data_IF_186826786473
#
_entry.id   IF_186826786473
#
_cell.length_a   1.000
_cell.length_b   1.000
_cell.length_c   1.000
_cell.angle_alpha   90.00
_cell.angle_beta   90.00
_cell.angle_gamma   90.00
#
_symmetry.space_group_name_H-M   'P 1'
#
loop_
_entity.id
_entity.type
_entity.pdbx_description
1 polymer ?
#
# COMPACT_ATOMS: atom_id res chain seq x y z
N UNK A 1 12.14 -27.33 -8.68
CA UNK A 1 12.00 -25.82 -8.52
C UNK A 1 13.80 -25.42 -9.02
N UNK A 2 13.21 -24.44 -10.12
CA UNK A 2 14.07 -23.61 -10.62
C UNK A 2 14.95 -22.41 -9.35
N UNK A 3 16.11 -23.33 -9.16
CA UNK A 3 16.84 -22.35 -7.57
C UNK A 3 16.17 -21.00 -7.89
N UNK A 4 16.39 -19.74 -7.19
CA UNK A 4 16.05 -18.44 -7.48
C UNK A 4 17.62 -18.12 -6.26
N UNK A 5 18.32 -17.26 -7.25
CA UNK A 5 19.45 -16.92 -6.94
C UNK A 5 19.35 -15.66 -5.94
N UNK A 6 20.24 -15.64 -4.91
CA UNK A 6 19.73 -15.14 -3.89
C UNK A 6 21.49 -14.81 -3.28
N UNK A 7 21.66 -13.59 -2.97
CA UNK A 7 22.74 -12.99 -2.01
C UNK A 7 22.13 -12.05 -0.73
N UNK A 8 23.38 -11.91 0.03
CA UNK A 8 23.17 -10.73 0.97
C UNK A 8 22.08 -9.66 1.33
N UNK A 9 22.60 -9.05 -0.04
CA UNK A 9 21.25 -7.38 0.13
C UNK A 9 22.10 -6.74 1.18
N UNK A 10 21.01 -5.73 1.94
CA UNK A 10 21.37 -4.78 2.83
C UNK A 10 20.12 -4.75 3.51
N UNK A 11 20.18 -4.21 4.87
CA UNK A 11 19.39 -3.88 6.19
C UNK A 11 18.50 -2.61 5.59
N UNK A 12 19.47 -1.74 5.04
CA UNK A 12 18.62 -0.40 4.47
C UNK A 12 18.88 -0.24 3.27
N UNK A 13 17.84 0.49 2.33
CA UNK A 13 16.54 1.18 2.92
C UNK A 13 15.38 0.09 3.16
N UNK A 14 14.80 0.00 4.22
CA UNK A 14 13.57 -0.61 4.68
C UNK A 14 12.55 -0.95 3.55
N UNK A 15 12.41 -1.95 3.53
CA UNK A 15 10.85 -2.96 2.38
C UNK A 15 12.09 -3.07 0.83
N UNK A 16 11.24 -3.24 -0.48
CA UNK A 16 11.32 -3.73 -1.76
C UNK A 16 12.29 -2.82 -2.50
N UNK A 17 13.43 -2.64 -2.95
CA UNK A 17 13.90 -1.78 -3.02
C UNK A 17 14.73 -2.02 -4.69
N UNK A 18 14.07 -0.91 -5.84
CA UNK A 18 14.76 -1.68 -7.21
C UNK A 18 16.07 -1.07 -6.97
N UNK A 19 17.07 -2.00 -7.20
CA UNK A 19 18.54 -1.53 -7.36
C UNK A 19 19.48 -1.20 -8.75
N UNK A 20 18.45 -0.98 -9.93
CA UNK A 20 18.76 -1.12 -11.27
C UNK A 20 19.39 -2.81 -12.19
N UNK A 21 19.97 -3.34 -11.43
CA UNK A 21 20.08 -4.92 -11.20
C UNK A 21 19.62 -6.05 -10.19
N UNK A 22 18.24 -5.82 -9.59
CA UNK A 22 18.28 -6.58 -9.21
C UNK A 22 17.00 -5.74 -7.76
N UNK A 23 16.42 -6.32 -7.10
CA UNK A 23 15.30 -5.77 -5.85
C UNK A 23 16.32 -6.33 -4.54
N UNK A 24 16.77 -5.44 -3.21
CA UNK A 24 16.47 -5.66 -2.11
C UNK A 24 15.68 -5.27 -1.45
N UNK A 25 15.61 -6.98 -0.77
CA UNK A 25 14.19 -6.84 0.57
C UNK A 25 14.60 -6.68 1.75
N UNK A 26 13.99 -5.78 2.44
CA UNK A 26 14.51 -5.85 3.92
C UNK A 26 13.49 -5.77 4.64
N UNK A 27 13.19 -6.68 5.92
CA UNK A 27 11.81 -6.66 6.85
C UNK A 27 12.30 -6.32 8.59
N UNK A 28 12.12 -5.14 9.12
CA UNK A 28 12.05 -5.23 10.28
C UNK A 28 11.33 -6.64 11.03
N UNK A 29 11.92 -7.16 11.91
CA UNK A 29 11.47 -8.08 12.68
C UNK A 29 11.89 -8.64 14.29
N UNK A 30 11.93 -7.91 15.58
CA UNK A 30 12.53 -8.12 16.59
C UNK A 30 12.30 -9.92 17.05
N UNK A 31 10.87 -9.97 16.89
CA UNK A 31 10.73 -11.61 17.67
C UNK A 31 10.53 -12.51 16.35
N UNK A 32 10.42 -12.03 15.03
CA UNK A 32 10.75 -13.29 14.48
C UNK A 32 11.78 -14.60 14.27
N UNK A 33 11.14 -15.65 14.73
CA UNK A 33 12.52 -16.98 14.37
C UNK A 33 12.28 -17.27 13.02
N UNK A 34 11.66 -16.86 12.19
CA UNK A 34 12.26 -17.13 10.81
C UNK A 34 11.17 -15.98 9.70
N UNK A 35 11.86 -15.94 8.64
CA UNK A 35 11.25 -14.84 7.40
C UNK A 35 11.13 -15.50 6.27
N UNK A 36 9.98 -15.44 5.44
CA UNK A 36 10.19 -15.94 4.13
C UNK A 36 9.49 -15.04 3.34
N UNK A 37 10.39 -14.52 2.45
CA UNK A 37 9.57 -13.64 1.21
C UNK A 37 8.84 -14.77 0.25
N UNK A 38 7.63 -14.12 -0.18
CA UNK A 38 6.70 -14.94 -1.09
C UNK A 38 6.74 -13.98 -2.31
N UNK A 39 7.09 -14.96 -3.28
CA UNK A 39 6.93 -14.08 -4.32
C UNK A 39 5.44 -14.80 -5.71
N UNK A 40 4.60 -13.84 -5.92
CA UNK A 40 3.96 -14.08 -7.26
C UNK A 40 3.82 -13.74 -8.51
N UNK A 41 3.30 -14.64 -9.47
CA UNK A 41 3.46 -14.58 -10.94
C UNK A 41 2.22 -13.36 -11.55
N UNK A 42 1.31 -13.68 -10.64
CA UNK A 42 0.15 -12.77 -10.97
C UNK A 42 -0.79 -12.28 -9.67
N UNK A 43 -1.92 -11.50 -9.62
CA UNK A 43 -2.40 -11.40 -9.24
C UNK A 43 -3.47 -12.02 -8.46
N UNK A 44 -3.87 -12.49 -9.35
CA UNK A 44 -4.93 -14.18 -8.83
C UNK A 44 -4.30 -14.99 -8.22
N UNK A 45 -3.04 -14.89 -8.40
CA UNK A 45 -2.65 -16.75 -7.91
C UNK A 45 -2.74 -16.94 -6.38
N UNK A 46 -3.90 -18.01 -6.02
CA UNK A 46 -4.23 -18.47 -4.75
C UNK A 46 -2.96 -18.88 -3.54
N UNK A 47 -1.63 -19.02 -4.75
CA UNK A 47 -0.74 -19.80 -3.74
C UNK A 47 0.69 -18.57 -4.04
N UNK A 48 1.43 -18.84 -3.63
CA UNK A 48 2.97 -17.79 -3.89
C UNK A 48 3.38 -18.84 -5.26
N UNK A 49 4.52 -18.67 -6.07
CA UNK A 49 4.66 -19.22 -7.07
C UNK A 49 6.32 -19.78 -6.38
N UNK A 50 6.74 -18.97 -5.87
CA UNK A 50 8.26 -19.27 -5.19
C UNK A 50 8.18 -18.57 -3.70
N UNK A 51 8.39 -19.25 -2.82
CA UNK A 51 9.40 -19.00 -0.88
C UNK A 51 10.37 -19.10 -1.06
N UNK A 52 10.72 -18.00 -0.40
CA UNK A 52 12.19 -17.91 -0.55
C UNK A 52 12.89 -17.74 0.97
N UNK A 53 13.45 -18.42 1.67
CA UNK A 53 13.59 -18.09 3.45
C UNK A 53 14.44 -17.46 3.06
N UNK A 54 14.56 -16.10 3.97
CA UNK A 54 15.07 -14.88 4.52
C UNK A 54 16.35 -15.12 4.92
N UNK A 55 17.63 -14.94 4.61
CA UNK A 55 18.40 -16.03 5.94
C UNK A 55 19.81 -14.75 6.49
N UNK A 56 19.71 -13.65 6.11
CA UNK A 56 20.21 -12.43 6.60
C UNK A 56 19.84 -11.58 7.51
N UNK A 57 20.20 -11.41 8.68
CA UNK A 57 19.63 -10.49 9.98
C UNK A 57 20.86 -9.59 10.56
N UNK A 58 20.55 -8.24 10.25
CA UNK A 58 21.64 -7.62 11.16
C UNK A 58 21.10 -6.28 11.27
N UNK A 59 20.96 -6.05 12.77
CA UNK A 59 19.88 -5.33 13.79
C UNK A 59 18.41 -4.96 13.62
N UNK A 60 17.74 -6.51 13.78
CA UNK A 60 16.27 -6.75 13.89
C UNK A 60 15.90 -6.57 12.32
N UNK A 61 16.74 -6.43 11.52
CA UNK A 61 16.30 -6.16 10.38
C UNK A 61 17.00 -7.65 9.05
N UNK A 62 15.39 -8.48 8.88
CA UNK A 62 15.75 -9.53 7.65
C UNK A 62 15.95 -8.88 5.97
N UNK A 63 17.14 -9.41 5.68
CA UNK A 63 17.28 -8.78 4.40
C UNK A 63 17.91 -9.72 3.12
N UNK A 64 17.47 -10.17 2.24
CA UNK A 64 17.88 -10.34 1.07
C UNK A 64 17.90 -9.80 -0.55
N UNK A 65 19.15 -9.94 -1.25
CA UNK A 65 18.96 -9.47 -2.72
C UNK A 65 19.04 -10.76 -4.06
N UNK A 66 17.96 -9.95 -4.66
CA UNK A 66 17.42 -10.92 -5.59
C UNK A 66 18.05 -10.22 -7.04
N UNK A 67 19.01 -11.15 -8.10
CA UNK A 67 19.26 -10.16 -8.87
C UNK A 67 18.27 -10.31 -10.25
N UNK A 68 17.11 -11.45 -10.34
CA UNK A 68 16.21 -11.64 -11.33
C UNK A 68 14.76 -11.06 -11.42
N UNK A 69 14.44 -10.64 -9.65
CA UNK A 69 13.72 -9.52 -9.68
C UNK A 69 13.61 -8.36 -9.80
N UNK A 70 12.64 -8.02 -10.85
CA UNK A 70 12.56 -6.79 -11.46
C UNK A 70 10.92 -5.76 -10.59
N UNK A 71 11.31 -4.58 -11.26
CA UNK A 71 9.80 -3.60 -11.17
C UNK A 71 8.29 -4.80 -11.65
N UNK A 72 7.51 -4.30 -10.72
CA UNK A 72 5.85 -5.45 -11.00
C UNK A 72 6.00 -6.50 -10.22
N UNK A 73 7.24 -6.94 -9.94
CA UNK A 73 7.05 -8.17 -9.20
C UNK A 73 5.93 -8.05 -7.90
N UNK A 74 5.13 -8.90 -7.76
CA UNK A 74 3.95 -9.31 -6.53
C UNK A 74 5.14 -10.49 -5.19
N UNK A 75 4.44 -9.52 -4.38
CA UNK A 75 5.24 -10.51 -3.14
C UNK A 75 4.53 -10.29 -1.69
N UNK A 76 4.74 -10.64 -0.64
CA UNK A 76 4.57 -10.52 0.76
C UNK A 76 5.44 -11.31 1.11
N UNK A 77 4.94 -11.49 2.95
CA UNK A 77 5.80 -11.80 3.97
C UNK A 77 4.91 -13.05 4.21
N UNK A 78 5.81 -14.38 4.75
CA UNK A 78 5.06 -15.19 6.17
C UNK A 78 6.21 -15.13 7.38
N UNK A 79 5.98 -14.96 8.40
CA UNK A 79 6.59 -14.64 9.47
C UNK A 79 5.94 -15.70 10.49
N UNK A 80 7.23 -16.39 10.69
CA UNK A 80 7.27 -17.67 11.80
C UNK A 80 7.78 -16.44 12.98
N UNK A 81 7.21 -17.18 14.13
CA UNK A 81 7.68 -16.88 15.64
C UNK A 81 6.95 -17.72 17.20
N UNK A 82 6.67 -17.43 17.90
CA UNK A 82 6.03 -17.38 18.74
C UNK A 82 4.51 -17.36 19.18
N UNK A 83 3.65 -18.29 19.26
CA UNK A 83 2.34 -17.77 19.10
C UNK A 83 1.65 -18.03 20.98
N UNK A 84 1.90 -16.82 21.53
CA UNK A 84 1.38 -16.87 22.78
C UNK A 84 0.21 -15.56 22.72
N UNK A 85 -0.80 -15.39 22.51
CA UNK A 85 -1.78 -14.46 22.90
C UNK A 85 -1.67 -13.93 23.95
N UNK A 86 -2.02 -14.36 24.77
CA UNK A 86 -2.14 -13.63 26.37
C UNK A 86 -0.78 -12.90 26.53
N UNK A 87 0.45 -13.21 25.82
CA UNK A 87 1.35 -12.23 26.23
C UNK A 87 1.58 -11.60 24.88
N UNK A 88 0.75 -11.19 24.18
CA UNK A 88 0.85 -10.31 22.57
C UNK A 88 1.62 -10.78 21.17
N UNK A 89 2.33 -12.04 21.47
CA UNK A 89 3.09 -12.61 20.55
C UNK A 89 2.07 -13.44 19.62
N UNK A 90 1.61 -13.05 18.56
CA UNK A 90 0.38 -13.72 17.26
C UNK A 90 1.49 -13.83 16.50
N UNK A 91 2.76 -14.42 16.28
CA UNK A 91 2.91 -15.16 14.88
C UNK A 91 2.32 -15.90 14.32
N UNK A 92 1.69 -16.01 12.65
CA UNK A 92 1.37 -17.12 12.35
C UNK A 92 1.94 -17.37 10.91
N UNK A 93 3.24 -17.45 10.86
CA UNK A 93 3.10 -18.36 9.11
C UNK A 93 2.24 -18.59 8.25
N UNK A 94 0.82 -18.91 8.55
CA UNK A 94 -0.33 -19.78 7.50
C UNK A 94 -0.69 -18.84 7.08
N UNK A 95 -0.29 -17.41 7.69
CA UNK A 95 -0.91 -15.76 6.82
C UNK A 95 0.12 -15.22 6.29
N UNK A 96 -0.37 -14.71 5.00
CA UNK A 96 0.49 -14.14 4.07
C UNK A 96 0.51 -12.89 4.54
N UNK A 97 1.19 -11.92 5.13
CA UNK A 97 1.40 -10.46 5.45
C UNK A 97 2.25 -9.42 4.28
N UNK A 98 1.68 -8.30 3.91
CA UNK A 98 2.03 -7.23 3.23
C UNK A 98 3.37 -6.75 4.24
N UNK A 99 4.32 -5.82 3.16
CA UNK A 99 5.42 -5.18 3.34
C UNK A 99 4.90 -4.14 4.32
N UNK A 100 4.86 -3.91 5.45
CA UNK A 100 5.05 -2.48 5.91
C UNK A 100 5.38 -1.32 5.43
N UNK A 101 6.65 -1.81 4.69
CA UNK A 101 6.91 -0.66 3.67
C UNK A 101 6.99 -0.34 2.07
N UNK A 102 6.02 -1.31 1.91
CA UNK A 102 5.11 -1.16 0.42
C UNK A 102 4.94 0.21 0.00
N UNK A 103 5.51 0.43 -1.46
CA UNK A 103 4.93 1.84 -1.82
C UNK A 103 3.95 1.47 -2.73
N UNK A 104 3.64 0.53 -3.26
CA UNK A 104 2.73 0.03 -4.10
C UNK A 104 1.79 -1.27 -3.21
N UNK A 105 0.48 -1.18 -3.66
CA UNK A 105 -0.09 -2.65 -2.95
C UNK A 105 -1.18 -3.06 -4.42
N UNK A 106 -1.30 -4.02 -4.66
CA UNK A 106 -2.31 -4.30 -5.38
C UNK A 106 -3.40 -5.32 -5.03
N UNK A 107 -4.33 -5.32 -5.63
CA UNK A 107 -5.56 -6.20 -5.20
C UNK A 107 -6.51 -5.69 -3.91
N UNK A 108 -7.34 -6.34 -3.74
CA UNK A 108 -7.90 -5.86 -2.33
C UNK A 108 -8.53 -7.43 -1.62
N UNK A 109 -8.53 -7.00 0.22
CA UNK A 109 -8.86 -7.99 0.32
C UNK A 109 -10.34 -8.96 0.25
N UNK A 110 -10.06 -10.03 -0.22
CA UNK A 110 -11.03 -11.33 -0.45
C UNK A 110 -11.60 -11.74 1.06
N UNK A 111 -12.26 -11.07 1.60
CA UNK A 111 -12.95 -11.77 3.05
C UNK A 111 -13.42 -12.64 3.11
N UNK A 112 -12.96 -13.77 4.15
CA UNK A 112 -13.28 -15.33 4.36
C UNK A 112 -12.29 -14.99 6.29
N UNK A 113 -13.27 -16.54 6.65
CA UNK A 113 -12.63 -16.72 8.26
C UNK A 113 -11.41 -16.73 8.31
N UNK A 114 -10.56 -17.86 7.42
CA UNK A 114 -9.26 -17.67 7.17
C UNK A 114 -8.22 -16.40 7.28
N UNK A 115 -8.54 -15.47 6.75
CA UNK A 115 -8.19 -14.23 6.61
C UNK A 115 -7.89 -13.42 7.90
N UNK A 116 -8.25 -14.45 9.20
CA UNK A 116 -7.83 -14.45 10.67
C UNK A 116 -6.60 -14.67 10.82
N UNK A 117 -5.80 -14.39 11.49
CA UNK A 117 -5.21 -15.40 12.40
C UNK A 117 -5.10 -16.48 13.45
N UNK A 118 -6.61 -16.46 13.73
CA UNK A 118 -7.05 -17.21 15.11
C UNK A 118 -8.71 -17.71 14.51
N UNK A 119 -8.98 -18.92 15.30
CA UNK A 119 -10.67 -19.67 15.26
C UNK A 119 -11.96 -18.07 14.88
N UNK A 120 -12.09 -17.90 14.11
CA UNK A 120 -13.51 -17.26 14.12
C UNK A 120 -14.69 -18.28 14.60
N UNK A 121 -15.49 -17.58 15.71
CA UNK A 121 -16.43 -18.45 16.59
C UNK A 121 -15.91 -19.41 17.49
N UNK A 122 -14.45 -19.86 17.61
CA UNK A 122 -14.21 -20.57 18.79
C UNK A 122 -14.44 -20.25 19.89
N UNK A 123 -14.82 -21.26 20.92
CA UNK A 123 -14.77 -20.74 22.16
C UNK A 123 -14.15 -20.16 23.03
N UNK A 124 -12.29 -20.33 22.46
CA UNK A 124 -11.51 -19.80 22.98
C UNK A 124 -11.32 -18.39 22.59
N UNK A 125 -11.90 -18.14 21.13
CA UNK A 125 -11.87 -16.70 20.65
C UNK A 125 -10.86 -16.44 20.13
N UNK A 126 -9.56 -15.27 20.19
CA UNK A 126 -8.82 -14.75 19.32
C UNK A 126 -7.43 -15.33 20.17
N UNK A 127 -7.83 -16.78 21.21
CA UNK A 127 -6.47 -17.66 21.43
C UNK A 127 -6.62 -18.81 20.48
N UNK A 128 -7.20 -19.10 19.54
CA UNK A 128 -7.37 -20.37 19.07
C UNK A 128 -6.65 -19.82 17.80
N UNK A 129 -5.37 -20.28 17.96
CA UNK A 129 -4.88 -20.12 16.56
C UNK A 129 -5.18 -20.79 15.02
N UNK A 130 -5.61 -20.18 14.01
CA UNK A 130 -6.20 -20.51 12.52
C UNK A 130 -4.81 -21.04 11.45
N UNK A 131 -4.65 -22.17 11.37
CA UNK A 131 -3.75 -22.66 10.56
C UNK A 131 -3.81 -22.31 8.45
N UNK A 132 -4.86 -22.21 8.49
CA UNK A 132 -5.60 -22.17 7.15
C UNK A 132 -4.67 -20.95 6.58
N UNK A 133 -4.51 -21.24 4.95
CA UNK A 133 -3.18 -20.43 4.25
C UNK A 133 -5.05 -19.25 3.64
N UNK A 134 -4.39 -18.12 3.68
CA UNK A 134 -5.03 -16.49 3.10
C UNK A 134 -4.29 -16.21 1.90
N UNK A 135 -3.28 -16.66 1.23
CA UNK A 135 -2.61 -16.19 0.62
C UNK A 135 -3.62 -15.64 -0.32
N UNK A 136 -4.31 -16.15 -1.27
CA UNK A 136 -5.86 -16.14 -2.67
C UNK A 136 -6.47 -14.93 -2.30
N UNK A 137 -6.77 -14.57 -0.57
CA UNK A 137 -7.70 -13.18 -0.50
C UNK A 137 -6.79 -11.89 -0.02
N UNK A 138 -5.16 -12.03 0.61
CA UNK A 138 -4.70 -11.15 0.94
C UNK A 138 -4.41 -10.62 -0.37
N UNK A 139 -4.16 -8.92 -0.43
CA UNK A 139 -3.71 -8.06 -1.66
C UNK A 139 -1.63 -8.33 -1.61
N UNK A 140 -1.35 -7.96 -2.54
CA UNK A 140 -0.09 -8.35 -2.50
C UNK A 140 0.75 -6.69 -2.63
N UNK A 141 1.79 -6.70 -2.19
CA UNK A 141 2.60 -5.86 -2.21
C UNK A 141 3.43 -6.19 -3.09
N UNK A 142 4.03 -4.42 -3.91
CA UNK A 142 4.44 -4.62 -5.62
C UNK A 142 5.81 -3.33 -5.35
N UNK A 143 6.67 -4.68 -5.79
CA UNK A 143 7.74 -3.92 -6.22
C UNK A 143 8.18 -2.55 -6.99
N UNK A 144 8.21 -1.34 -7.21
CA UNK A 144 8.32 -0.06 -8.05
C UNK A 144 9.57 -0.17 -8.26
N UNK A 145 9.64 0.75 -9.42
CA UNK A 145 10.70 1.57 -9.83
C UNK A 145 10.18 3.02 -9.57
N UNK A 146 11.20 3.69 -8.22
CA UNK A 146 11.05 5.01 -7.83
C UNK A 146 10.90 6.08 -8.69
N UNK A 147 11.89 5.52 -9.91
CA UNK A 147 12.18 7.02 -10.93
C UNK A 147 11.29 7.55 -11.44
N UNK A 148 11.29 8.87 -11.45
CA UNK A 148 9.92 9.89 -11.74
C UNK A 148 10.52 10.84 -12.74
N UNK A 149 10.33 11.53 -13.86
CA UNK A 149 10.82 12.95 -14.29
C UNK A 149 9.51 13.98 -13.60
N UNK A 150 9.99 14.66 -12.47
CA UNK A 150 9.50 15.89 -12.15
C UNK A 150 9.33 17.45 -12.83
N UNK A 151 9.87 16.96 -13.93
CA UNK A 151 10.15 18.25 -14.90
C UNK A 151 10.23 19.44 -14.24
N UNK A 152 11.43 19.59 -13.41
CA UNK A 152 11.52 20.51 -12.81
C UNK A 152 10.68 21.05 -11.43
N UNK A 153 10.29 20.14 -11.23
CA UNK A 153 8.84 20.70 -9.83
C UNK A 153 9.52 21.18 -8.92
N UNK A 154 8.67 22.54 -8.59
CA UNK A 154 9.06 23.03 -7.12
C UNK A 154 8.01 22.92 -5.95
N UNK A 155 7.98 22.70 -4.88
CA UNK A 155 6.75 23.08 -3.73
C UNK A 155 7.08 24.45 -3.59
N UNK A 156 5.18 25.10 -4.04
CA UNK A 156 4.51 26.35 -3.79
C UNK A 156 5.64 27.10 -3.15
N UNK A 157 4.86 26.51 -1.84
CA UNK A 157 5.76 27.56 -0.44
C UNK A 157 4.83 28.49 -0.23
N UNK A 158 3.80 28.66 0.17
CA UNK A 158 2.25 29.42 0.29
C UNK A 158 2.77 29.68 1.88
N UNK A 159 2.68 30.70 1.80
CA UNK A 159 2.40 31.22 3.53
C UNK A 159 1.74 30.93 4.15
N UNK A 160 1.46 30.40 5.94
CA UNK A 160 0.24 30.02 6.47
C UNK A 160 -0.58 31.13 6.18
N UNK A 161 -0.46 32.31 6.13
CA UNK A 161 -1.01 33.37 6.39
C UNK A 161 -1.85 34.18 5.16
N UNK A 162 -1.65 33.18 4.52
CA UNK A 162 -1.54 33.49 2.59
C UNK A 162 -2.35 32.19 2.48
N UNK A 163 -2.54 31.37 3.22
CA UNK A 163 -3.06 29.89 2.86
C UNK A 163 -4.74 30.12 2.87
N UNK A 164 -5.42 29.36 1.83
CA UNK A 164 -6.92 29.00 1.51
C UNK A 164 -6.59 27.34 1.37
N UNK A 165 -6.86 26.49 2.04
CA UNK A 165 -6.90 25.23 2.09
C UNK A 165 -8.71 24.69 2.13
N UNK A 166 -8.22 23.61 1.18
CA UNK A 166 -9.80 23.33 0.60
C UNK A 166 -9.62 21.97 0.44
N UNK A 167 -10.57 21.23 1.89
CA UNK A 167 -10.55 19.72 2.06
C UNK A 167 -11.48 19.02 0.73
N UNK A 168 -10.44 17.77 0.39
CA UNK A 168 -11.10 17.30 -0.77
C UNK A 168 -11.41 15.64 -0.82
N UNK A 169 -12.20 14.86 -1.16
CA UNK A 169 -12.10 13.70 -1.61
C UNK A 169 -11.86 13.54 -2.79
N UNK A 170 -10.67 12.63 -3.00
CA UNK A 170 -10.47 12.18 -4.67
C UNK A 170 -11.28 11.55 -5.62
N UNK A 171 -12.13 10.34 -4.83
CA UNK A 171 -13.06 10.15 -5.44
C UNK A 171 -14.50 11.25 -5.94
N UNK A 172 -15.24 11.50 -4.68
CA UNK A 172 -15.99 12.53 -4.23
C UNK A 172 -15.95 14.03 -5.69
N UNK A 173 -14.77 14.26 -5.59
CA UNK A 173 -14.50 15.46 -6.42
C UNK A 173 -15.01 15.23 -7.69
N UNK A 174 -14.37 14.58 -8.79
CA UNK A 174 -14.90 14.04 -10.08
C UNK A 174 -15.67 13.18 -10.60
N UNK A 175 -15.76 12.33 -9.63
CA UNK A 175 -16.94 10.72 -9.76
C UNK A 175 -18.16 11.28 -10.88
N UNK A 176 -18.64 12.89 -10.60
CA UNK A 176 -20.12 12.70 -11.45
C UNK A 176 -20.14 13.96 -12.38
N UNK A 177 -18.58 14.76 -12.52
CA UNK A 177 -18.19 15.42 -13.44
C UNK A 177 -18.25 15.17 -14.53
N UNK A 178 -19.37 15.52 -15.57
CA UNK A 178 -19.71 14.92 -17.03
C UNK A 178 -18.82 15.72 -17.62
N UNK A 179 -18.14 16.31 -17.52
CA UNK A 179 -17.21 16.79 -18.69
C UNK A 179 -15.86 16.10 -18.23
N UNK A 180 -15.48 15.80 -17.77
CA UNK A 180 -14.15 15.22 -17.39
C UNK A 180 -14.44 13.51 -18.24
N UNK A 181 -13.69 13.22 -18.65
CA UNK A 181 -13.45 11.58 -19.73
C UNK A 181 -13.78 10.79 -18.17
N UNK A 182 -14.60 9.85 -18.65
CA UNK A 182 -15.25 8.88 -17.75
C UNK A 182 -14.20 8.18 -16.72
N UNK A 183 -13.04 7.83 -17.49
CA UNK A 183 -11.56 7.03 -17.16
C UNK A 183 -10.92 7.56 -15.77
N UNK A 184 -11.28 8.53 -16.31
CA UNK A 184 -10.35 9.53 -14.92
C UNK A 184 -11.51 10.26 -13.52
N UNK A 185 -12.55 9.89 -13.42
CA UNK A 185 -13.68 10.38 -13.06
C UNK A 185 -13.42 9.74 -11.49
N UNK A 186 -13.12 10.30 -10.41
CA UNK A 186 -12.74 10.18 -8.94
C UNK A 186 -11.39 9.21 -9.13
N UNK A 187 -10.18 9.75 -9.97
CA UNK A 187 -9.43 9.34 -9.58
C UNK A 187 -8.17 10.46 -9.24
N UNK A 188 -6.91 10.03 -9.01
CA UNK A 188 -5.33 10.99 -8.91
C UNK A 188 -5.46 11.86 -10.16
N UNK A 189 -5.42 11.18 -11.35
CA UNK A 189 -5.30 12.16 -12.68
C UNK A 189 -6.59 13.13 -13.05
N UNK A 190 -7.90 12.26 -12.63
CA UNK A 190 -9.16 13.47 -12.52
C UNK A 190 -8.55 14.85 -11.64
N UNK A 191 -8.10 14.64 -10.40
CA UNK A 191 -8.12 15.73 -9.79
C UNK A 191 -6.57 16.79 -9.79
N UNK A 192 -5.90 15.67 -10.66
CA UNK A 192 -4.61 16.56 -11.28
C UNK A 192 -4.95 17.28 -12.60
N UNK A 193 -5.89 16.95 -13.53
CA UNK A 193 -6.44 17.53 -14.64
C UNK A 193 -6.62 18.70 -14.92
N UNK A 194 -5.69 19.86 -16.48
CA UNK A 194 -6.50 20.90 -16.54
C UNK A 194 -7.77 21.14 -15.57
N UNK A 195 -9.05 20.62 -15.97
CA UNK A 195 -10.47 21.35 -15.66
C UNK A 195 -10.49 21.32 -14.25
N UNK A 196 -9.86 19.98 -13.45
CA UNK A 196 -9.71 20.73 -11.98
C UNK A 196 -8.63 21.47 -11.49
N UNK A 197 -7.75 21.69 -12.14
CA UNK A 197 -6.82 22.94 -11.85
C UNK A 197 -7.45 24.68 -12.23
N UNK A 198 -8.44 24.35 -13.48
CA UNK A 198 -9.02 25.59 -14.20
C UNK A 198 -9.99 26.02 -12.87
N UNK A 199 -10.88 24.79 -12.36
CA UNK A 199 -11.50 25.13 -11.30
C UNK A 199 -10.91 25.76 -9.92
N UNK A 200 -9.78 25.10 -9.55
CA UNK A 200 -9.62 25.55 -8.00
C UNK A 200 -8.94 26.85 -8.29
N UNK A 201 -7.89 27.26 -9.39
CA UNK A 201 -7.38 28.78 -9.53
C UNK A 201 -8.70 29.58 -9.76
N UNK A 202 -9.92 29.51 -10.37
CA UNK A 202 -11.27 30.34 -10.82
C UNK A 202 -11.58 30.64 -8.95
N UNK A 203 -11.58 29.28 -8.01
CA UNK A 203 -12.37 29.40 -6.86
C UNK A 203 -10.92 30.05 -5.88
N UNK A 204 -9.59 30.11 -6.06
CA UNK A 204 -8.54 31.07 -5.41
C UNK A 204 -8.30 30.65 -4.37
N UNK A 205 -8.44 29.03 -4.50
CA UNK A 205 -7.38 28.33 -3.16
C UNK A 205 -6.14 28.37 -3.32
N UNK A 206 -5.31 28.26 -2.54
CA UNK A 206 -4.01 27.88 -2.38
C UNK A 206 -3.24 26.60 -2.56
N UNK A 207 -3.93 25.63 -1.70
CA UNK A 207 -4.14 24.31 -1.49
C UNK A 207 -5.07 23.59 -0.91
N UNK A 208 -4.87 22.06 -1.80
CA UNK A 208 -5.85 21.13 -1.83
C UNK A 208 -4.84 20.07 -0.37
N UNK A 209 -6.08 20.06 0.46
CA UNK A 209 -6.22 18.98 1.87
C UNK A 209 -6.57 17.38 1.21
N UNK A 210 -6.20 16.55 0.76
CA UNK A 210 -6.85 15.21 0.42
C UNK A 210 -7.20 14.73 1.76
N UNK A 211 -8.39 14.12 2.18
CA UNK A 211 -8.55 13.13 2.16
C UNK A 211 -7.94 11.79 2.30
N UNK A 212 -8.11 10.74 3.42
CA UNK A 212 -6.79 9.85 3.03
C UNK A 212 -7.01 8.91 2.06
N UNK A 213 -5.22 9.37 1.37
CA UNK A 213 -5.12 8.35 0.30
C UNK A 213 -3.94 7.44 0.58
N UNK A 214 -3.76 7.22 1.70
CA UNK A 214 -2.87 5.58 2.00
C UNK A 214 -3.43 4.75 1.93
N UNK A 215 -3.06 3.52 1.53
CA UNK A 215 -3.57 2.61 0.90
C UNK A 215 -4.14 2.06 2.48
N UNK A 216 -5.91 2.02 2.59
CA UNK A 216 -6.45 1.03 3.15
C UNK A 216 -7.23 0.10 2.70
N UNK A 217 -7.76 -0.76 3.62
CA UNK A 217 -8.78 -1.71 3.57
C UNK A 217 -10.17 -1.76 4.12
N UNK A 218 -11.22 -2.18 3.00
CA UNK A 218 -12.93 -2.60 3.65
C UNK A 218 -12.76 -3.30 4.55
N UNK A 219 -13.99 -2.55 6.20
CA UNK A 219 -13.40 -3.73 7.12
C UNK A 219 -14.47 -4.84 6.85
N UNK A 220 -14.30 -5.53 7.12
CA UNK A 220 -15.26 -6.59 7.18
C UNK A 220 -17.18 -6.65 7.54
N UNK A 221 -17.16 -5.66 8.54
CA UNK A 221 -18.32 -5.52 8.98
C UNK A 221 -19.39 -4.22 8.10
N UNK A 222 -18.82 -3.46 7.45
CA UNK A 222 -18.78 -2.85 6.18
C UNK A 222 -19.26 -3.54 4.96
N UNK A 223 -17.93 -4.34 4.71
CA UNK A 223 -18.90 -5.58 3.21
C UNK A 223 -19.81 -6.61 3.74
N UNK A 224 -19.99 -6.94 4.67
CA UNK A 224 -21.09 -7.94 5.15
C UNK A 224 -22.55 -7.26 5.68
N UNK A 225 -22.96 -5.60 5.27
CA UNK A 225 -23.71 -4.94 5.14
C UNK A 225 -24.00 -4.44 3.90
N UNK A 226 -23.06 -4.77 2.75
CA UNK A 226 -23.14 -4.29 1.27
C UNK A 226 -22.57 -2.15 1.44
N UNK A 227 -21.53 -2.30 1.92
CA UNK A 227 -21.15 -0.90 2.54
C UNK A 227 -19.43 -0.66 1.96
N UNK A 228 -19.62 0.30 1.97
CA UNK A 228 -17.76 0.72 1.60
C UNK A 228 -17.18 1.90 2.93
N UNK A 229 -16.05 1.70 3.13
CA UNK A 229 -15.16 2.75 4.01
C UNK A 229 -14.86 3.43 2.63
N UNK A 230 -16.11 4.92 2.45
CA UNK A 230 -15.71 6.20 1.36
C UNK A 230 -13.95 6.72 1.40
N UNK A 231 -14.43 7.43 3.03
CA UNK A 231 -13.11 8.36 3.21
C UNK A 231 -12.04 7.63 3.26
N UNK A 232 -11.69 6.42 3.99
CA UNK A 232 -10.32 5.55 4.25
C UNK A 232 -9.44 6.02 5.39
N UNK A 233 -10.06 6.08 5.82
CA UNK A 233 -9.28 6.12 7.32
C UNK A 233 -9.58 4.90 8.46
N UNK A 234 -9.18 4.17 7.71
CA UNK A 234 -8.49 2.41 7.98
C UNK A 234 -7.18 2.39 7.50
N UNK A 235 -5.65 2.94 7.44
CA UNK A 235 -5.05 2.07 6.72
C UNK A 235 -3.89 1.05 6.96
N UNK A 236 -3.76 0.39 5.91
CA UNK A 236 -2.93 -0.64 6.27
C UNK A 236 -1.63 -0.75 5.27
N UNK A 237 -1.39 0.33 4.42
CA UNK A 237 -0.07 1.06 3.63
C UNK A 237 0.32 2.29 3.82
N UNK A 238 1.16 2.23 4.93
CA UNK A 238 1.17 4.20 4.95
C UNK A 238 2.14 4.45 3.82
N UNK A 239 2.94 3.59 3.09
CA UNK A 239 3.84 4.71 2.45
C UNK A 239 3.73 4.23 0.41
N UNK A 240 2.11 3.50 0.44
CA UNK A 240 1.35 3.45 -0.77
C UNK A 240 0.22 4.10 -1.19
N UNK A 241 -0.22 4.55 -2.14
CA UNK A 241 -1.39 5.02 -2.51
C UNK A 241 -2.43 4.27 -2.41
N UNK A 242 -3.60 4.75 -2.41
CA UNK A 242 -4.80 3.50 -2.35
C UNK A 242 -4.81 3.38 -4.04
N UNK A 243 -4.94 2.25 -4.45
CA UNK A 243 -5.02 1.92 -5.42
C UNK A 243 -6.27 1.72 -6.50
N UNK A 244 -7.66 1.65 -5.67
CA UNK A 244 -8.77 2.53 -6.49
C UNK A 244 -9.01 3.74 -6.28
N UNK A 245 -7.96 4.74 -6.19
CA UNK A 245 -8.15 6.04 -7.06
C UNK A 245 -7.46 6.28 -7.99
N UNK A 246 -6.62 5.00 -8.53
CA UNK A 246 -5.44 5.22 -9.47
C UNK A 246 -6.72 4.83 -10.77
N UNK A 247 -6.78 5.72 -12.14
CA UNK A 247 -6.88 5.37 -13.11
C UNK A 247 -6.18 4.22 -14.14
N UNK A 248 -4.93 4.53 -13.88
CA UNK A 248 -3.74 3.61 -14.61
C UNK A 248 -3.56 1.76 -14.17
N UNK A 249 -4.03 1.81 -13.36
CA UNK A 249 -3.71 0.45 -12.98
C UNK A 249 -3.45 0.53 -11.18
N UNK A 250 -2.73 -1.02 -10.84
CA UNK A 250 -2.55 -0.75 -9.11
C UNK A 250 -1.58 -1.74 -9.40
N UNK A 251 -0.76 -2.07 -10.00
CA UNK A 251 0.84 -3.10 -10.55
C UNK A 251 1.86 -1.92 -10.23
N UNK A 252 1.73 -0.78 -9.51
CA UNK A 252 2.66 0.54 -9.13
C UNK A 252 2.37 1.72 -10.24
N UNK A 253 1.12 1.33 -10.87
CA UNK A 253 0.39 2.93 -11.93
C UNK A 253 0.15 3.66 -10.70
N UNK A 254 -0.44 3.40 -9.69
CA UNK A 254 -1.00 4.42 -8.83
C UNK A 254 -0.25 5.27 -8.00
N UNK A 255 1.27 4.83 -8.12
CA UNK A 255 2.72 5.88 -7.81
C UNK A 255 2.94 6.90 -8.75
N UNK A 256 2.79 6.62 -9.70
CA UNK A 256 3.13 7.28 -11.16
C UNK A 256 1.66 8.40 -10.95
N UNK A 257 0.86 7.58 -11.19
CA UNK A 257 -0.13 8.52 -10.83
C UNK A 257 -0.51 9.41 -10.28
N UNK A 258 0.05 9.24 -8.97
CA UNK A 258 0.08 10.49 -7.83
C UNK A 258 1.09 11.09 -7.67
N UNK A 259 2.22 10.50 -8.32
CA UNK A 259 3.59 11.27 -8.79
C UNK A 259 2.76 13.06 -9.72
N UNK A 260 1.95 12.55 -10.08
CA UNK A 260 1.76 12.98 -11.59
C UNK A 260 0.74 14.04 -11.28
N UNK A 261 -0.14 13.92 -10.59
CA UNK A 261 -1.50 14.46 -10.21
C UNK A 261 -0.24 15.37 -9.12
N UNK A 262 0.40 15.64 -8.06
CA UNK A 262 1.25 16.55 -7.63
C UNK A 262 2.22 17.44 -8.70
N UNK A 263 2.68 17.04 -9.13
CA UNK A 263 3.25 18.15 -10.50
C UNK A 263 2.51 18.81 -11.17
N UNK A 264 1.48 18.68 -11.32
CA UNK A 264 0.25 18.83 -12.05
C UNK A 264 -0.04 20.15 -11.42
N UNK A 265 -0.39 19.75 -9.91
CA UNK A 265 -1.25 20.99 -8.95
C UNK A 265 0.12 22.06 -8.91
N UNK A 266 1.40 21.47 -8.41
CA UNK A 266 2.45 22.57 -8.09
C UNK A 266 2.39 23.41 -9.37
N UNK A 267 3.03 22.83 -10.42
CA UNK A 267 3.23 23.68 -11.88
C UNK A 267 2.01 24.62 -11.89
N UNK A 268 0.36 24.68 -11.02
CA UNK A 268 -0.82 25.72 -11.01
C UNK A 268 -0.29 26.32 -9.87
N UNK A 269 0.85 26.23 -9.09
CA UNK A 269 1.04 27.07 -8.14
C UNK A 269 -0.15 26.53 -6.74
N UNK A 270 -0.19 25.44 -6.70
CA UNK A 270 -0.97 24.88 -5.72
C UNK A 270 -0.57 23.55 -4.82
N UNK A 271 -0.99 23.89 -3.95
CA UNK A 271 -0.30 22.62 -2.64
C UNK A 271 -1.01 21.69 -2.72
N UNK A 272 -0.24 20.77 -2.07
CA UNK A 272 -0.75 19.19 -1.38
C UNK A 272 -0.64 18.77 -0.09
N UNK A 273 -1.81 18.82 0.56
CA UNK A 273 -1.53 18.65 2.09
C UNK A 273 -2.13 16.86 2.29
N UNK A 274 -1.50 16.07 2.77
CA UNK A 274 -2.57 14.76 3.01
C UNK A 274 -3.08 14.62 4.21
N UNK A 275 -4.38 14.19 4.75
CA UNK A 275 -4.67 13.74 5.73
C UNK A 275 -4.16 12.29 6.17
N UNK A 276 -3.26 12.05 6.72
CA UNK A 276 -2.70 11.15 7.35
C UNK A 276 -3.21 10.42 9.11
N UNK A 277 -3.49 8.86 8.84
CA UNK A 277 -3.80 8.05 10.17
C UNK A 277 -2.31 7.68 10.12
N UNK A 278 -2.10 7.70 11.39
CA UNK A 278 -0.64 7.30 12.00
C UNK A 278 -0.86 6.88 13.48
N UNK A 279 -2.18 6.68 14.11
CA UNK A 279 -2.42 6.52 15.13
C UNK A 279 -3.45 5.50 15.65
N UNK A 280 -4.13 4.55 14.26
CA UNK A 280 -4.23 3.13 14.55
C UNK A 280 -4.11 2.44 12.92
N UNK A 281 -4.02 1.00 12.87
CA UNK A 281 -3.98 0.06 12.19
C UNK A 281 -5.11 -0.47 11.28
N UNK A 282 -5.41 -0.85 9.95
CA UNK A 282 -6.47 -1.72 9.74
C UNK A 282 -6.71 -3.05 10.38
N UNK A 283 -6.09 -3.67 11.31
CA UNK A 283 -5.84 -4.94 11.95
C UNK A 283 -7.04 -4.63 13.05
N UNK A 284 -7.38 -3.79 13.49
CA UNK A 284 -8.26 -3.69 14.46
C UNK A 284 -9.59 -4.64 14.34
N UNK A 285 -10.41 -4.34 15.42
CA UNK A 285 -11.77 -4.78 15.67
C UNK A 285 -12.88 -3.67 15.28
#
# INVERSE_FOLDING_TARGET
MTSVKTFLGYPYPLGATWMGNGVNFALFSEHATGVELCLFDDLEATEENIRIPVSEHTDQVWHEFLPDVRPSQLYGYRVSGPYDPERGLRFNSSKLLLDPYAKAIAGEVSWADEMFGYVIGDKKEDLAQDFRDDAWGVPKSVVIDTAFDWQGDRRPGIPLPDSVIYEVHVKGFSKLWNEAPEELRGTYAGLGSASAIDYFKKLGVTSVELLPVHAHIEDKSLIDRGLTNYWGYNTIGFFAPHAQYSSSGQMGEQVVEFKSMVRSLHLAGIEVILDVVYNHTAEGN
#
